data_IF_550277544075
#
_entry.id   IF_550277544075
#
_cell.length_a   1.000
_cell.length_b   1.000
_cell.length_c   1.000
_cell.angle_alpha   90.00
_cell.angle_beta   90.00
_cell.angle_gamma   90.00
#
_symmetry.space_group_name_H-M   'P 1'
#
loop_
_entity.id
_entity.type
_entity.pdbx_description
1 polymer ?
#
# COMPACT_ATOMS: atom_id res chain seq x y z
N UNK A 1 -17.26 -52.28 -45.15
CA UNK A 1 -17.71 -51.41 -44.03
C UNK A 1 -16.93 -50.92 -43.97
N UNK A 2 -17.21 -49.75 -43.71
CA UNK A 2 -15.54 -48.76 -43.45
C UNK A 2 -15.74 -48.00 -41.75
N UNK A 3 -15.19 -48.50 -40.84
CA UNK A 3 -15.51 -47.73 -39.55
C UNK A 3 -15.17 -46.12 -39.24
N UNK A 4 -16.31 -45.22 -38.87
CA UNK A 4 -16.25 -44.07 -38.61
C UNK A 4 -15.77 -44.18 -37.22
N UNK A 5 -14.57 -43.26 -37.40
CA UNK A 5 -13.84 -43.09 -35.77
C UNK A 5 -14.61 -41.70 -35.45
N UNK A 6 -15.47 -41.55 -34.58
CA UNK A 6 -15.74 -40.50 -33.89
C UNK A 6 -14.72 -39.65 -32.88
N UNK A 7 -14.17 -38.57 -32.93
CA UNK A 7 -13.01 -38.43 -32.23
C UNK A 7 -14.06 -37.68 -31.26
N UNK A 8 -13.99 -37.89 -29.68
CA UNK A 8 -14.56 -37.17 -28.86
C UNK A 8 -13.91 -35.98 -28.42
N UNK A 9 -13.79 -35.03 -29.05
CA UNK A 9 -13.23 -33.93 -28.84
C UNK A 9 -13.09 -32.97 -26.93
N UNK A 10 -12.49 -33.36 -25.99
CA UNK A 10 -12.56 -33.02 -24.73
C UNK A 10 -12.41 -31.30 -24.77
N UNK A 11 -13.45 -30.70 -24.67
CA UNK A 11 -13.08 -29.16 -24.23
C UNK A 11 -12.74 -29.13 -23.15
N UNK A 12 -11.29 -28.88 -22.75
CA UNK A 12 -11.12 -28.25 -21.46
C UNK A 12 -11.51 -27.25 -21.32
N UNK A 13 -11.60 -26.88 -20.07
CA UNK A 13 -11.85 -25.91 -19.29
C UNK A 13 -10.94 -24.72 -19.22
N UNK A 14 -11.39 -24.13 -20.26
CA UNK A 14 -10.02 -22.84 -20.23
C UNK A 14 -10.53 -22.02 -18.67
N UNK A 15 -9.31 -22.24 -17.94
CA UNK A 15 -9.24 -21.43 -16.56
C UNK A 15 -9.67 -20.11 -17.09
N UNK A 16 -10.44 -19.65 -16.38
CA UNK A 16 -10.60 -18.26 -17.16
C UNK A 16 -9.43 -17.50 -16.25
N UNK A 17 -8.49 -16.73 -16.89
CA UNK A 17 -7.44 -15.82 -16.74
C UNK A 17 -8.15 -14.80 -15.77
N UNK A 18 -7.78 -14.38 -14.47
CA UNK A 18 -8.10 -13.75 -13.64
C UNK A 18 -7.58 -12.41 -14.42
N UNK A 19 -8.08 -11.42 -14.89
CA UNK A 19 -8.04 -10.10 -15.66
C UNK A 19 -7.32 -9.00 -14.56
N UNK A 20 -6.70 -7.81 -14.68
CA UNK A 20 -6.53 -6.98 -14.07
C UNK A 20 -7.75 -5.99 -13.47
N UNK A 21 -8.68 -5.96 -15.49
CA UNK A 21 -10.31 -5.43 -14.30
C UNK A 21 -11.06 -5.89 -12.98
N UNK A 22 -10.83 -7.28 -13.63
CA UNK A 22 -11.14 -8.25 -12.15
C UNK A 22 -10.78 -7.71 -10.89
N UNK A 23 -9.43 -8.10 -10.82
CA UNK A 23 -8.19 -7.84 -9.45
C UNK A 23 -9.14 -6.10 -9.13
N UNK A 24 -8.97 -5.09 -10.39
CA UNK A 24 -9.01 -4.10 -9.41
C UNK A 24 -10.95 -3.33 -9.18
N UNK A 25 -11.88 -4.51 -9.60
CA UNK A 25 -12.97 -3.94 -8.92
C UNK A 25 -12.95 -5.28 -7.35
N UNK A 26 -12.31 -6.05 -7.40
CA UNK A 26 -12.04 -6.33 -5.92
C UNK A 26 -10.98 -5.21 -4.94
N UNK A 27 -10.04 -5.40 -5.38
CA UNK A 27 -8.67 -4.23 -4.77
C UNK A 27 -9.51 -3.28 -4.26
N UNK A 28 -10.18 -2.23 -5.18
CA UNK A 28 -10.53 -1.02 -5.40
C UNK A 28 -11.83 -0.45 -3.90
N UNK A 29 -12.62 -0.99 -3.69
CA UNK A 29 -13.77 -1.37 -2.09
C UNK A 29 -12.79 -1.16 -0.83
N UNK A 30 -11.62 -1.95 -0.85
CA UNK A 30 -10.56 -1.58 0.42
C UNK A 30 -9.70 -0.63 0.54
N UNK A 31 -9.67 -0.23 -0.38
CA UNK A 31 -8.34 1.30 -0.63
C UNK A 31 -9.01 2.44 0.11
N UNK A 32 -8.51 2.96 0.69
CA UNK A 32 -8.89 4.17 1.46
C UNK A 32 -7.97 4.77 1.34
N UNK A 33 -8.24 6.16 1.92
CA UNK A 33 -7.47 7.85 1.98
C UNK A 33 -7.48 7.66 3.40
N UNK A 34 -5.82 7.56 4.02
CA UNK A 34 -5.45 8.32 5.32
C UNK A 34 -5.08 9.54 5.01
N UNK A 35 -5.40 10.17 5.99
CA UNK A 35 -5.51 11.76 6.14
C UNK A 35 -6.06 12.63 8.06
N UNK A 36 -5.75 13.57 8.25
CA UNK A 36 -6.17 14.61 9.11
C UNK A 36 -7.22 15.30 8.55
N UNK A 37 -7.86 15.21 9.97
CA UNK A 37 -9.33 16.36 9.97
C UNK A 37 -9.02 17.64 11.16
N UNK A 38 -9.23 18.69 10.98
CA UNK A 38 -9.52 19.71 11.52
C UNK A 38 -10.50 20.65 11.37
N UNK A 39 -11.00 20.85 12.31
CA UNK A 39 -12.69 21.53 12.38
C UNK A 39 -12.55 22.92 11.86
N UNK A 40 -11.21 23.28 12.06
CA UNK A 40 -10.94 25.01 12.02
C UNK A 40 -10.46 25.41 10.81
N UNK A 41 -9.88 23.84 10.24
CA UNK A 41 -8.89 24.33 8.79
C UNK A 41 -10.13 24.74 7.80
N UNK A 42 -9.26 24.80 6.58
CA UNK A 42 -10.02 24.60 5.22
C UNK A 42 -9.22 24.57 4.14
N UNK A 43 -9.14 23.57 3.80
CA UNK A 43 -9.86 22.51 3.78
C UNK A 43 -9.91 21.72 5.08
N UNK A 44 -11.12 21.45 5.82
CA UNK A 44 -10.98 20.72 7.14
C UNK A 44 -10.65 19.11 6.97
N UNK A 45 -10.54 18.27 5.67
CA UNK A 45 -9.67 17.47 5.69
C UNK A 45 -8.09 17.64 5.09
N UNK A 46 -6.98 16.79 5.12
CA UNK A 46 -5.99 16.68 4.84
C UNK A 46 -5.60 15.17 4.34
N UNK A 47 -5.33 15.22 3.20
CA UNK A 47 -4.80 13.55 2.60
C UNK A 47 -3.57 13.94 2.87
N UNK A 48 -2.40 12.75 3.69
CA UNK A 48 -1.22 12.35 4.35
C UNK A 48 -0.93 11.20 3.35
N UNK A 49 -2.25 10.14 2.59
CA UNK A 49 -1.72 9.06 1.85
C UNK A 49 -2.56 8.35 1.58
N UNK A 50 -2.40 7.36 1.29
CA UNK A 50 -2.91 5.86 0.89
C UNK A 50 -3.29 4.74 1.99
N UNK A 51 -3.98 3.98 2.17
CA UNK A 51 -4.12 2.82 2.97
C UNK A 51 -5.10 2.11 2.10
N UNK A 52 -5.24 0.96 3.01
CA UNK A 52 -5.98 -0.60 2.62
C UNK A 52 -6.48 -1.19 3.31
N UNK A 53 -7.82 -1.85 3.69
CA UNK A 53 -8.21 -2.22 4.48
C UNK A 53 -7.57 -4.10 4.63
N UNK A 54 -7.79 -4.36 5.73
CA UNK A 54 -7.08 -5.62 6.42
C UNK A 54 -7.73 -6.59 7.45
N UNK A 55 -7.90 -7.89 7.58
CA UNK A 55 -8.01 -8.87 8.84
C UNK A 55 -9.66 -8.32 8.49
N UNK A 56 -10.54 -7.59 9.76
CA UNK A 56 -11.92 -7.91 10.10
C UNK A 56 -12.24 -6.64 9.14
N UNK A 57 -11.61 -5.84 8.44
CA UNK A 57 -12.24 -4.80 7.63
C UNK A 57 -12.63 -3.83 9.02
N UNK A 58 -11.75 -3.40 9.87
CA UNK A 58 -11.83 -2.40 10.75
C UNK A 58 -10.12 -1.96 10.68
N UNK A 59 -9.58 -2.46 10.32
CA UNK A 59 -8.15 -2.13 10.23
C UNK A 59 -7.63 -1.75 8.90
N UNK A 60 -6.65 -0.54 8.85
CA UNK A 60 -6.18 -0.61 7.52
C UNK A 60 -4.43 0.02 7.49
N UNK A 61 -3.65 -0.61 6.68
CA UNK A 61 -2.48 -0.41 7.01
C UNK A 61 -1.88 0.71 6.21
N UNK A 62 -1.16 1.55 6.45
CA UNK A 62 -0.04 2.33 5.55
C UNK A 62 0.99 2.39 6.10
N UNK A 63 1.90 3.51 5.37
CA UNK A 63 2.85 3.57 5.79
C UNK A 63 3.39 4.25 7.13
N UNK A 64 4.16 4.28 7.66
CA UNK A 64 5.05 5.21 9.46
C UNK A 64 4.99 6.55 8.96
N UNK A 65 5.49 6.94 8.00
CA UNK A 65 5.85 8.63 7.21
C UNK A 65 4.61 8.88 6.77
N UNK A 66 3.16 8.14 6.93
CA UNK A 66 2.05 8.86 6.44
C UNK A 66 1.36 9.55 7.64
N UNK A 67 1.75 8.99 9.15
CA UNK A 67 1.61 9.43 10.09
C UNK A 67 1.87 11.01 10.35
N UNK A 68 1.39 11.93 11.23
CA UNK A 68 1.80 12.66 11.60
C UNK A 68 3.24 12.75 12.25
N UNK A 69 4.01 13.67 11.83
CA UNK A 69 5.34 13.99 12.42
C UNK A 69 5.50 14.47 14.04
N UNK A 70 6.10 13.87 14.69
CA UNK A 70 6.35 14.07 16.23
C UNK A 70 6.31 15.95 16.34
N UNK A 71 6.97 16.10 15.34
CA UNK A 71 7.58 17.71 15.21
C UNK A 71 6.05 18.54 14.84
N UNK A 72 5.31 17.76 14.29
CA UNK A 72 4.20 18.53 13.91
C UNK A 72 3.51 18.59 14.84
N UNK A 73 2.27 20.05 14.69
CA UNK A 73 1.54 20.85 16.17
C UNK A 73 -0.15 19.85 15.43
N UNK A 74 -0.12 18.52 16.29
CA UNK A 74 -1.66 18.03 15.75
C UNK A 74 -2.52 18.16 16.45
N UNK A 75 -2.15 19.28 17.47
CA UNK A 75 -3.39 19.50 19.01
C UNK A 75 -4.59 19.67 17.83
N UNK A 76 -5.61 19.69 18.65
CA UNK A 76 -7.36 19.68 17.78
C UNK A 76 -7.34 18.95 16.02
N UNK A 77 -6.40 18.15 16.32
CA UNK A 77 -6.44 17.30 14.90
C UNK A 77 -6.92 15.91 15.20
N UNK A 78 -7.19 14.70 14.39
CA UNK A 78 -7.59 13.97 14.45
C UNK A 78 -7.36 13.21 13.19
N UNK A 79 -6.42 11.96 13.64
CA UNK A 79 -6.48 10.76 12.18
C UNK A 79 -7.79 10.59 12.19
N UNK A 80 -7.99 10.41 10.66
CA UNK A 80 -9.11 9.99 10.09
C UNK A 80 -9.12 8.78 8.58
N UNK A 81 -9.71 7.86 8.54
CA UNK A 81 -9.87 7.43 7.27
C UNK A 81 -11.31 7.64 6.36
N UNK A 82 -11.11 7.92 4.76
CA UNK A 82 -12.37 8.07 3.84
C UNK A 82 -12.56 6.77 3.68
N UNK A 83 -13.15 5.93 3.61
CA UNK A 83 -13.97 4.78 3.66
C UNK A 83 -14.74 4.35 2.11
N UNK A 84 -14.75 4.10 1.12
CA UNK A 84 -15.67 4.32 0.37
C UNK A 84 -16.66 3.25 0.41
N UNK A 85 -17.86 3.67 0.77
CA UNK A 85 -19.13 2.88 1.22
C UNK A 85 -20.22 2.99 -0.15
N UNK A 86 -19.91 3.62 -1.29
CA UNK A 86 -20.60 3.68 -2.22
C UNK A 86 -19.64 4.22 -3.67
N UNK A 87 -20.17 3.88 -5.13
CA UNK A 87 -19.30 4.41 -6.15
C UNK A 87 -18.85 5.72 -5.65
N UNK A 88 -19.80 6.89 -5.21
CA UNK A 88 -19.13 8.38 -5.27
C UNK A 88 -19.70 8.81 -4.23
N UNK A 89 -19.35 7.64 -2.90
CA UNK A 89 -19.81 7.88 -1.52
C UNK A 89 -18.47 7.97 -0.68
N UNK A 90 -17.78 8.73 -0.24
CA UNK A 90 -16.85 8.14 0.66
C UNK A 90 -17.01 8.90 2.01
N UNK A 91 -16.98 8.16 2.70
CA UNK A 91 -17.50 8.52 4.50
C UNK A 91 -16.15 8.64 5.43
N UNK A 92 -15.38 10.02 5.69
CA UNK A 92 -14.55 10.27 6.95
C UNK A 92 -14.79 9.59 7.83
N UNK A 93 -13.92 8.27 8.39
CA UNK A 93 -14.33 7.76 9.77
C UNK A 93 -13.25 8.39 10.72
N UNK A 94 -13.26 8.40 12.04
CA UNK A 94 -12.04 8.56 13.48
C UNK A 94 -11.28 7.31 13.12
N UNK A 95 -9.53 7.46 13.10
CA UNK A 95 -9.06 6.48 13.11
C UNK A 95 -8.04 6.80 14.23
N UNK A 96 -7.79 5.57 15.21
CA UNK A 96 -6.70 5.56 15.86
C UNK A 96 -5.28 4.44 15.42
N UNK A 97 -3.87 4.83 15.85
CA UNK A 97 -3.17 4.15 15.39
C UNK A 97 -3.03 3.26 16.47
N UNK A 98 -3.14 1.93 16.02
CA UNK A 98 -2.73 0.52 16.89
C UNK A 98 -1.24 0.30 17.28
N UNK A 99 -0.59 -0.14 15.93
CA UNK A 99 0.93 -0.17 15.77
C UNK A 99 1.57 0.26 14.93
N UNK A 100 2.88 0.26 15.14
CA UNK A 100 3.69 1.48 14.04
C UNK A 100 5.18 0.31 14.40
N UNK A 101 5.45 -0.19 12.57
CA UNK A 101 7.11 -0.55 12.75
C UNK A 101 7.85 0.05 12.19
N UNK A 102 8.50 1.25 12.42
CA UNK A 102 9.32 2.14 12.32
C UNK A 102 10.41 1.67 11.43
N UNK A 103 10.75 0.15 11.19
CA UNK A 103 12.01 -0.26 10.84
C UNK A 103 11.80 -0.48 9.14
N UNK A 104 10.38 -1.13 9.13
CA UNK A 104 9.79 -1.44 7.97
C UNK A 104 8.64 -0.01 7.52
N UNK A 105 8.66 0.82 7.77
CA UNK A 105 7.74 1.97 7.33
C UNK A 105 6.49 1.76 7.65
N UNK A 106 6.02 0.89 8.46
CA UNK A 106 4.49 0.45 8.77
C UNK A 106 3.78 0.96 9.50
N UNK A 107 2.60 0.98 9.38
CA UNK A 107 1.33 1.68 10.60
C UNK A 107 0.22 1.23 10.12
N UNK A 108 -0.47 0.48 11.73
CA UNK A 108 -1.84 -0.10 11.49
C UNK A 108 -2.90 1.15 12.24
N UNK A 109 -3.60 1.18 11.23
CA UNK A 109 -4.46 2.25 11.78
C UNK A 109 -6.18 1.30 12.29
N UNK A 110 -6.64 1.23 13.47
CA UNK A 110 -8.05 1.02 13.57
C UNK A 110 -9.22 2.12 13.45
N UNK A 111 -10.20 2.25 12.54
CA UNK A 111 -11.08 2.87 12.00
C UNK A 111 -12.81 2.38 12.40
N UNK A 112 -13.15 3.20 13.06
CA UNK A 112 -14.76 3.10 13.35
C UNK A 112 -15.87 2.78 12.59
N UNK A 113 -16.72 2.32 12.41
CA UNK A 113 -18.30 1.94 11.82
C UNK A 113 -18.54 0.34 10.97
N UNK A 114 -19.16 0.86 10.25
CA UNK A 114 -18.78 -0.83 9.68
C UNK A 114 -18.05 -1.31 8.94
N UNK A 115 -17.47 -2.28 9.05
CA UNK A 115 -16.58 -3.32 8.27
C UNK A 115 -16.54 -2.66 7.21
N UNK A 116 -15.62 -2.69 6.34
CA UNK A 116 -15.03 -2.51 4.59
C UNK A 116 -14.86 -4.06 4.31
N UNK A 117 -14.84 -3.93 3.09
CA UNK A 117 -13.93 -5.25 2.13
C UNK A 117 -12.15 -5.24 2.73
N UNK A 118 -12.01 -6.47 2.68
CA UNK A 118 -10.63 -6.50 2.98
C UNK A 118 -9.77 -7.03 2.57
N UNK A 119 -8.17 -7.09 2.25
CA UNK A 119 -7.56 -7.40 1.44
C UNK A 119 -7.04 -8.51 1.72
N UNK A 120 -6.70 -9.92 1.11
CA UNK A 120 -5.86 -10.84 1.70
C UNK A 120 -4.55 -10.77 1.40
N UNK A 121 -3.81 -10.82 2.35
CA UNK A 121 -2.13 -10.88 2.10
C UNK A 121 -1.62 -12.33 1.72
N UNK A 122 -0.73 -12.42 0.46
CA UNK A 122 -0.41 -13.17 -0.19
C UNK A 122 0.91 -13.49 0.86
N UNK A 123 1.41 -14.52 0.51
CA UNK A 123 2.65 -15.09 0.98
C UNK A 123 3.97 -14.42 0.03
N UNK A 124 4.49 -13.04 0.66
CA UNK A 124 5.53 -12.75 -0.24
C UNK A 124 6.57 -13.22 -0.40
N UNK A 125 7.24 -14.14 0.24
CA UNK A 125 8.32 -14.78 0.23
C UNK A 125 8.17 -15.81 -1.12
N UNK A 126 7.26 -16.03 -1.65
CA UNK A 126 6.94 -16.51 -3.28
C UNK A 126 7.15 -15.66 -4.21
N UNK A 127 7.39 -14.30 -4.15
CA UNK A 127 7.02 -12.95 -5.34
C UNK A 127 8.71 -13.03 -5.58
N UNK A 128 8.92 -13.29 -6.76
CA UNK A 128 9.80 -13.60 -7.80
C UNK A 128 10.07 -12.55 -8.61
N UNK A 129 11.46 -12.06 -9.13
CA UNK A 129 11.69 -10.93 -10.08
C UNK A 129 11.19 -11.03 -11.43
N UNK A 130 10.61 -10.22 -12.19
CA UNK A 130 10.16 -10.27 -13.55
C UNK A 130 8.40 -10.52 -12.94
N UNK A 131 7.85 -10.62 -12.01
CA UNK A 131 6.99 -11.14 -11.66
C UNK A 131 5.40 -9.22 -12.04
N UNK A 132 4.78 -9.87 -12.78
CA UNK A 132 4.13 -8.24 -12.58
C UNK A 132 3.33 -8.23 -11.66
N UNK A 133 2.86 -6.99 -10.90
CA UNK A 133 2.33 -6.59 -9.94
C UNK A 133 1.50 -5.56 -10.82
N UNK A 134 0.73 -4.75 -9.58
CA UNK A 134 -0.18 -3.77 -9.86
C UNK A 134 -0.14 -3.07 -8.63
N UNK A 135 -0.47 -1.63 -8.46
CA UNK A 135 -0.66 -0.93 -7.05
C UNK A 135 -1.56 -0.17 -7.13
N UNK A 136 -2.36 0.67 -6.61
CA UNK A 136 -3.88 1.58 -5.78
C UNK A 136 -3.29 2.79 -5.18
N UNK A 137 -3.64 3.46 -5.39
CA UNK A 137 -3.38 4.31 -4.28
C UNK A 137 -4.11 6.05 -5.01
N UNK A 138 -3.25 7.13 -4.43
CA UNK A 138 -4.42 8.39 -4.51
C UNK A 138 -3.28 9.34 -5.00
N UNK A 139 -2.41 9.08 -5.81
CA UNK A 139 -1.43 10.19 -6.63
C UNK A 139 -1.97 12.02 -6.54
N UNK A 140 -1.15 12.59 -6.26
CA UNK A 140 -1.30 14.13 -6.34
C UNK A 140 -1.76 14.42 -5.31
N UNK A 141 -2.70 14.49 -4.36
CA UNK A 141 -2.87 14.84 -3.11
C UNK A 141 -4.68 15.71 -3.04
N UNK A 142 -5.54 14.67 -4.34
CA UNK A 142 -6.51 14.59 -4.37
C UNK A 142 -6.63 15.52 -5.81
N UNK A 143 -5.66 16.32 -6.20
CA UNK A 143 -6.25 17.23 -7.14
C UNK A 143 -6.74 16.38 -8.89
N UNK A 144 -6.99 15.16 -9.05
CA UNK A 144 -7.59 14.40 -9.18
C UNK A 144 -8.74 13.73 -8.91
N UNK A 145 -9.13 14.45 -8.13
CA UNK A 145 -10.17 13.85 -6.77
C UNK A 145 -10.20 12.77 -6.63
N UNK A 146 -11.21 12.24 -5.50
CA UNK A 146 -10.77 11.04 -4.36
C UNK A 146 -10.93 9.51 -5.22
N UNK A 147 -10.93 9.66 -6.78
CA UNK A 147 -10.49 8.07 -7.22
C UNK A 147 -9.58 7.86 -6.99
N UNK A 148 -9.11 6.48 -6.57
CA UNK A 148 -7.82 5.72 -6.74
C UNK A 148 -7.94 5.14 -8.25
N UNK A 149 -6.29 5.05 -8.13
CA UNK A 149 -5.47 5.37 -9.42
C UNK A 149 -4.80 3.87 -9.60
N UNK A 150 -5.21 2.98 -10.74
CA UNK A 150 -4.37 1.79 -10.61
C UNK A 150 -3.35 2.25 -11.94
N UNK A 151 -1.83 1.52 -11.22
CA UNK A 151 -0.40 1.26 -11.90
C UNK A 151 -0.17 0.26 -11.73
N UNK A 152 0.49 -0.62 -13.16
CA UNK A 152 0.88 -1.86 -13.50
C UNK A 152 2.44 -1.48 -13.44
N UNK A 153 3.24 -2.52 -13.10
CA UNK A 153 4.31 -2.95 -12.89
C UNK A 153 5.10 -4.41 -13.37
N UNK A 154 6.16 -4.40 -12.98
CA UNK A 154 7.17 -5.93 -12.45
C UNK A 154 7.71 -5.25 -11.19
N UNK A 155 8.32 -6.67 -10.94
CA UNK A 155 9.18 -6.67 -9.46
C UNK A 155 10.08 -6.71 -10.17
N UNK A 156 11.15 -5.45 -10.26
CA UNK A 156 12.82 -5.60 -11.24
C UNK A 156 13.96 -5.96 -10.49
N UNK A 157 14.18 -5.99 -9.27
CA UNK A 157 14.40 -6.52 -7.98
C UNK A 157 14.17 -6.75 -6.76
N UNK A 158 14.60 -7.28 -6.07
CA UNK A 158 14.35 -7.89 -4.45
C UNK A 158 15.77 -7.48 -3.92
N UNK A 159 15.93 -6.55 -3.50
CA UNK A 159 17.00 -6.19 -2.89
C UNK A 159 17.14 -5.85 -1.30
N UNK A 160 18.03 -5.91 -0.31
CA UNK A 160 18.12 -5.40 0.90
C UNK A 160 18.19 -4.10 1.09
N UNK A 161 17.64 -3.25 1.50
CA UNK A 161 17.84 -2.05 2.04
C UNK A 161 17.84 -1.57 3.68
N UNK A 162 18.56 -0.56 3.73
CA UNK A 162 18.52 0.54 4.71
C UNK A 162 17.59 1.66 4.49
N UNK A 163 16.42 1.85 5.41
CA UNK A 163 16.02 3.11 5.23
C UNK A 163 16.68 4.33 5.56
N UNK A 164 16.94 4.89 4.07
CA UNK A 164 17.65 6.02 3.99
C UNK A 164 17.48 6.91 5.60
N UNK A 165 18.63 7.29 6.32
CA UNK A 165 18.86 8.13 7.60
C UNK A 165 18.63 9.34 6.89
N UNK A 166 17.74 10.38 7.22
CA UNK A 166 17.05 11.54 6.61
C UNK A 166 18.65 12.55 6.42
N UNK A 167 19.54 12.68 7.04
CA UNK A 167 21.05 13.05 6.60
C UNK A 167 22.58 12.30 7.48
N UNK A 168 23.38 12.82 6.88
CA UNK A 168 25.09 12.32 7.50
C UNK A 168 24.75 12.78 8.60
N UNK A 169 24.03 14.15 9.09
CA UNK A 169 24.32 14.53 10.35
C UNK A 169 23.96 13.85 11.61
N UNK A 170 22.53 13.37 11.42
CA UNK A 170 21.42 12.94 12.31
C UNK A 170 21.85 10.96 12.61
N UNK A 171 23.10 10.78 12.14
CA UNK A 171 23.98 9.48 12.34
C UNK A 171 23.81 9.38 14.08
N UNK A 172 22.99 9.16 14.59
CA UNK A 172 22.72 8.53 15.88
C UNK A 172 23.27 7.41 16.32
N UNK A 173 23.77 6.97 17.74
CA UNK A 173 23.85 5.38 17.75
C UNK A 173 23.36 4.80 17.95
N UNK A 174 21.60 5.29 17.44
CA UNK A 174 20.37 4.40 17.64
C UNK A 174 20.28 4.22 15.88
N UNK A 175 20.95 4.99 15.19
CA UNK A 175 20.84 4.69 13.55
C UNK A 175 21.64 3.78 13.10
N UNK A 176 23.21 3.94 13.80
CA UNK A 176 24.37 3.14 13.32
C UNK A 176 23.62 1.49 14.33
N UNK A 177 22.77 1.28 15.41
CA UNK A 177 22.30 0.21 15.65
C UNK A 177 21.47 -0.13 14.86
N UNK A 178 20.83 -0.01 13.95
CA UNK A 178 19.48 0.12 12.98
C UNK A 178 20.19 -0.61 11.97
N UNK A 179 21.02 -0.16 11.28
CA UNK A 179 21.93 -0.40 10.39
C UNK A 179 22.64 -1.41 10.51
N UNK A 180 23.19 -1.78 11.65
CA UNK A 180 23.67 -3.07 12.24
C UNK A 180 23.10 -4.35 12.62
N UNK A 181 21.52 -3.87 12.79
CA UNK A 181 20.32 -5.20 13.28
C UNK A 181 19.98 -5.76 12.09
N UNK A 182 20.47 -5.28 10.75
CA UNK A 182 19.93 -6.09 9.27
C UNK A 182 19.00 -5.13 8.27
N UNK A 183 19.47 -5.47 6.96
CA UNK A 183 18.95 -4.89 6.31
C UNK A 183 17.59 -5.96 5.86
N UNK A 184 16.67 -5.56 5.78
CA UNK A 184 15.71 -6.43 5.30
C UNK A 184 15.14 -5.91 3.73
N UNK A 185 14.64 -7.26 3.15
CA UNK A 185 14.33 -7.06 1.49
C UNK A 185 12.93 -6.35 1.14
N UNK A 186 13.43 -5.32 0.04
CA UNK A 186 12.28 -4.41 -0.05
C UNK A 186 12.04 -5.00 -1.70
N UNK A 187 10.88 -4.64 -2.32
CA UNK A 187 10.68 -4.67 -3.42
C UNK A 187 11.56 -3.63 -4.89
N UNK A 188 12.05 -3.36 -5.42
CA UNK A 188 12.13 -2.53 -6.62
C UNK A 188 10.91 -2.65 -7.53
N UNK A 189 10.67 -1.48 -7.84
CA UNK A 189 9.14 -2.18 -8.78
C UNK A 189 9.57 -0.93 -10.11
N UNK A 190 9.62 -1.51 -11.26
CA UNK A 190 9.91 -1.14 -12.42
C UNK A 190 8.45 -0.30 -12.51
N UNK A 191 8.19 0.76 -12.40
CA UNK A 191 7.02 1.68 -12.42
C UNK A 191 6.83 2.71 -11.64
N UNK A 192 5.93 3.86 -11.93
CA UNK A 192 5.95 5.00 -11.61
C UNK A 192 4.75 5.18 -10.21
N UNK A 193 5.70 5.61 -8.94
CA UNK A 193 4.67 6.17 -8.10
C UNK A 193 5.09 7.50 -7.93
N UNK A 194 3.82 8.42 -7.94
CA UNK A 194 3.37 9.67 -7.44
C UNK A 194 3.03 9.78 -5.89
N UNK A 195 3.78 10.94 -5.04
CA UNK A 195 3.50 11.25 -3.93
C UNK A 195 1.79 11.07 -3.93
N UNK A 196 1.37 10.65 -2.69
CA UNK A 196 -0.20 10.54 -2.05
C UNK A 196 -0.46 8.81 -2.61
N UNK A 197 0.66 8.02 -3.36
CA UNK A 197 0.21 6.80 -3.37
C UNK A 197 0.85 5.98 -1.96
N UNK A 198 1.96 6.48 -1.39
CA UNK A 198 2.88 6.04 -0.26
C UNK A 198 1.68 5.05 1.00
N UNK A 199 1.44 3.83 0.96
CA UNK A 199 0.71 3.21 1.99
C UNK A 199 -0.07 2.46 1.18
N UNK A 200 -0.24 2.62 -0.58
CA UNK A 200 -1.33 1.61 -1.07
C UNK A 200 -0.66 0.63 -1.12
N UNK A 201 -1.86 -0.72 -1.41
CA UNK A 201 -1.58 -1.62 -1.94
C UNK A 201 -0.63 -2.12 -3.37
N UNK A 202 0.46 -2.83 -3.10
CA UNK A 202 0.92 -3.49 -3.89
C UNK A 202 0.33 -4.99 -4.31
N UNK A 203 -0.59 -5.42 -5.64
CA UNK A 203 -1.12 -6.55 -5.40
C UNK A 203 -0.86 -7.32 -6.50
N UNK A 204 -1.03 -9.15 -6.25
CA UNK A 204 -0.71 -9.77 -8.26
C UNK A 204 -1.94 -9.50 -9.00
N UNK A 205 -2.04 -9.12 -10.15
CA UNK A 205 -2.96 -8.32 -11.05
C UNK A 205 -3.94 -9.32 -11.25
N UNK A 206 -3.57 -10.78 -11.42
CA UNK A 206 -4.87 -11.65 -11.30
C UNK A 206 -5.63 -12.22 -10.17
N UNK A 207 -4.97 -12.30 -9.01
CA UNK A 207 -5.51 -12.39 -7.73
C UNK A 207 -6.10 -11.43 -6.88
N UNK A 208 -5.62 -10.05 -7.00
CA UNK A 208 -5.96 -9.14 -6.25
C UNK A 208 -5.26 -9.25 -4.30
N UNK A 209 -4.75 -10.19 -4.20
CA UNK A 209 -4.22 -10.16 -3.07
C UNK A 209 -2.92 -9.55 -3.21
N UNK A 210 -2.44 -8.74 -1.99
CA UNK A 210 -1.49 -7.85 -1.64
C UNK A 210 -0.17 -8.96 -1.46
N UNK A 211 0.88 -8.56 -2.16
CA UNK A 211 2.30 -8.71 -1.89
C UNK A 211 2.92 -7.59 -1.39
N UNK A 212 2.45 -6.78 -1.20
CA UNK A 212 3.57 -5.60 -0.31
C UNK A 212 2.70 -3.81 -0.49
N UNK A 213 3.38 -3.57 0.23
CA UNK A 213 2.82 -1.93 0.33
C UNK A 213 3.93 -0.98 -0.52
N UNK A 214 3.07 -0.01 -1.35
CA UNK A 214 3.97 0.48 -2.21
C UNK A 214 4.76 2.23 -1.18
N UNK A 215 5.96 2.39 -1.55
CA UNK A 215 6.60 3.05 -0.58
C UNK A 215 7.71 4.45 -0.94
N UNK A 216 7.27 5.82 -0.96
CA UNK A 216 7.85 6.57 -1.52
C UNK A 216 9.05 7.07 -0.83
N UNK A 217 9.51 7.15 0.53
CA UNK A 217 10.71 7.28 1.18
C UNK A 217 11.92 6.82 0.59
N UNK A 218 12.48 6.01 -0.18
CA UNK A 218 12.88 5.64 -0.97
C UNK A 218 13.39 6.49 -2.43
N UNK A 219 12.55 7.04 -2.65
CA UNK A 219 12.97 7.86 -4.15
C UNK A 219 13.75 8.97 -3.44
N UNK A 220 15.20 9.12 -4.22
CA UNK A 220 16.06 10.00 -3.64
C UNK A 220 15.17 11.59 -4.50
N UNK A 221 15.17 12.74 -3.92
CA UNK A 221 14.90 13.75 -4.12
C UNK A 221 13.61 14.34 -3.04
N UNK A 222 13.21 15.88 -3.60
CA UNK A 222 11.98 16.51 -2.80
C UNK A 222 11.16 15.78 -3.69
N UNK A 223 9.71 16.04 -2.67
CA UNK A 223 8.38 16.15 -3.54
C UNK A 223 8.15 16.46 -4.90
N UNK A 224 8.71 17.77 -4.98
CA UNK A 224 8.84 18.48 -6.44
C UNK A 224 9.24 18.00 -7.51
N UNK A 225 10.62 17.00 -7.23
CA UNK A 225 11.55 16.16 -7.74
C UNK A 225 10.84 15.45 -8.13
N UNK A 226 9.69 14.72 -7.61
CA UNK A 226 9.33 13.17 -7.97
C UNK A 226 8.05 13.57 -8.72
N UNK A 227 7.50 14.94 -8.96
CA UNK A 227 6.06 15.09 -10.22
C UNK A 227 6.95 15.87 -11.07
N UNK A 228 8.24 16.24 -11.17
CA UNK A 228 8.69 17.03 -12.35
C UNK A 228 9.61 15.92 -13.10
N UNK A 229 10.39 15.01 -12.21
CA UNK A 229 10.84 14.10 -13.05
C UNK A 229 11.27 12.75 -11.98
N UNK A 230 9.95 12.04 -12.72
CA UNK A 230 9.27 10.61 -12.14
C UNK A 230 11.03 9.86 -12.59
N UNK A 231 11.18 8.77 -11.22
CA UNK A 231 12.27 8.00 -12.11
C UNK A 231 12.04 6.81 -13.00
N UNK A 232 11.01 6.80 -12.76
CA UNK A 232 10.38 5.29 -13.73
C UNK A 232 10.69 3.55 -12.47
N UNK A 233 11.19 4.33 -11.10
CA UNK A 233 11.52 3.54 -10.22
C UNK A 233 10.49 3.92 -9.21
N UNK A 234 9.93 2.89 -8.77
CA UNK A 234 9.02 2.64 -6.95
C UNK A 234 9.94 1.64 -6.34
N UNK A 235 9.33 1.74 -4.94
CA UNK A 235 9.95 0.44 -4.41
C UNK A 235 8.66 -0.16 -3.25
N UNK A 236 8.27 -1.06 -2.81
CA UNK A 236 7.42 -1.75 -2.01
C UNK A 236 8.21 -2.52 -0.68
N UNK A 237 7.38 -2.25 0.07
CA UNK A 237 7.44 -3.27 1.51
C UNK A 237 6.72 -4.71 1.30
N UNK A 238 7.52 -5.82 1.62
CA UNK A 238 6.72 -6.87 1.74
C UNK A 238 5.94 -7.46 2.52
N UNK A 239 4.44 -8.01 1.85
CA UNK A 239 3.16 -8.14 2.71
C UNK A 239 3.66 -9.03 4.04
N UNK A 240 4.78 -9.66 4.15
CA UNK A 240 4.92 -10.41 5.23
C UNK A 240 5.80 -9.85 6.62
N UNK A 241 5.74 -8.35 6.32
CA UNK A 241 6.31 -7.27 8.02
C UNK A 241 4.78 -6.97 7.93
N UNK A 242 3.66 -6.80 7.12
CA UNK A 242 1.78 -6.25 7.87
C UNK A 242 1.76 -7.53 8.30
N UNK A 243 2.15 -8.99 8.11
CA UNK A 243 1.71 -10.36 8.56
C UNK A 243 2.11 -10.20 10.01
N UNK A 244 3.08 -9.90 10.48
CA UNK A 244 4.30 -9.84 11.18
C UNK A 244 3.85 -8.69 12.26
N UNK A 245 3.77 -7.13 11.58
CA UNK A 245 3.35 -6.35 12.67
C UNK A 245 1.39 -6.73 12.73
N UNK A 246 0.44 -7.34 12.29
CA UNK A 246 -0.93 -7.51 12.84
C UNK A 246 -0.47 -8.47 13.98
N UNK A 247 0.20 -10.03 13.89
CA UNK A 247 0.51 -10.53 14.88
C UNK A 247 1.27 -10.08 16.28
N UNK A 248 2.05 -8.83 15.86
CA UNK A 248 2.36 -8.06 17.38
C UNK A 248 1.26 -7.46 17.72
N UNK A 249 0.63 -6.65 16.91
CA UNK A 249 -0.90 -6.13 17.89
C UNK A 249 -1.82 -7.46 18.39
N UNK A 250 -1.93 -8.27 18.26
CA UNK A 250 -2.92 -8.87 18.15
C UNK A 250 -2.44 -10.27 19.65
N UNK A 251 -1.44 -9.72 20.15
CA UNK A 251 -0.32 -10.31 20.89
C UNK A 251 -0.59 -9.47 22.64
N UNK A 252 -1.24 -8.04 21.94
CA UNK A 252 -0.91 -7.11 23.04
C UNK A 252 -2.30 -7.35 23.90
#
# INVERSE_FOLDING_TARGET
MVPLWFGLVLALPMAGRADLPAAIERVKPAVVIVGSYKASNSPRFRLRGTGFVVDSGNLAVTNAHVLPDPSEDFSDSSMVVQVRVAPNDLQIRPAQVVAVDREHDLALLRFEGVAAPALRLADSSMVREGQSVAFMGFPIGGALGFSPVTHRGLVSSITAAALPTPTAQQLNANTIRGLRAGTFNIFQLDATAYPGNSGGPVFDPETGDVLGVINMVFIKGTKESALTHPSGISYAIPSQYITQLLQRDRAK
#
